data_IF_498257646243
#
_entry.id   IF_498257646243
#
_cell.length_a   1.000
_cell.length_b   1.000
_cell.length_c   1.000
_cell.angle_alpha   90.00
_cell.angle_beta   90.00
_cell.angle_gamma   90.00
#
_symmetry.space_group_name_H-M   'P 1'
#
loop_
_entity.id
_entity.type
_entity.pdbx_description
1 polymer ?
#
# COMPACT_ATOMS: atom_id res chain seq x y z
N UNK A 1 10.74 -8.21 -30.37
CA UNK A 1 10.77 -9.11 -29.19
C UNK A 1 11.15 -8.65 -28.37
N UNK A 2 10.95 -8.80 -26.52
CA UNK A 2 11.46 -8.12 -26.11
C UNK A 2 12.37 -9.03 -25.08
N UNK A 3 13.53 -8.89 -25.49
CA UNK A 3 14.88 -9.43 -24.54
C UNK A 3 14.62 -9.39 -23.15
N UNK A 4 14.91 -10.18 -22.26
CA UNK A 4 14.96 -10.48 -20.74
C UNK A 4 16.25 -9.50 -20.49
N UNK A 5 15.78 -8.41 -19.68
CA UNK A 5 16.92 -7.92 -19.52
C UNK A 5 16.99 -7.64 -17.78
N UNK A 6 17.68 -8.21 -17.11
CA UNK A 6 18.36 -8.28 -15.36
C UNK A 6 18.09 -6.99 -14.78
N UNK A 7 16.96 -7.06 -13.71
CA UNK A 7 17.08 -5.89 -12.75
C UNK A 7 18.18 -5.51 -12.43
N UNK A 8 18.43 -4.10 -11.67
CA UNK A 8 19.28 -3.23 -11.22
C UNK A 8 19.65 -3.72 -9.45
N UNK A 9 18.57 -4.25 -9.37
CA UNK A 9 18.82 -4.98 -7.74
C UNK A 9 18.83 -6.37 -7.76
N UNK A 10 19.39 -6.87 -6.97
CA UNK A 10 19.34 -8.32 -6.31
C UNK A 10 19.25 -8.10 -4.91
N UNK A 11 18.37 -8.91 -4.13
CA UNK A 11 17.87 -8.96 -2.42
C UNK A 11 18.74 -9.99 -1.99
N UNK A 12 18.53 -10.54 -0.54
CA UNK A 12 19.46 -10.84 0.24
C UNK A 12 18.73 -12.22 0.11
N UNK A 13 17.54 -12.61 -0.61
CA UNK A 13 17.32 -14.10 -0.94
C UNK A 13 17.83 -14.81 -1.64
N UNK A 14 18.49 -16.17 -1.29
CA UNK A 14 18.89 -16.56 -2.23
C UNK A 14 18.65 -17.18 -3.64
N UNK A 15 18.56 -16.91 -4.87
CA UNK A 15 18.07 -17.41 -6.29
C UNK A 15 17.77 -19.12 -6.45
N UNK A 16 16.52 -19.14 -6.50
CA UNK A 16 16.82 -20.30 -7.21
C UNK A 16 16.83 -21.34 -6.14
N UNK A 17 16.64 -21.05 -4.94
CA UNK A 17 16.54 -22.51 -3.79
C UNK A 17 15.71 -23.14 -3.74
N UNK A 18 14.55 -22.63 -3.61
CA UNK A 18 13.40 -23.08 -3.20
C UNK A 18 12.19 -23.59 -4.45
N UNK A 19 12.85 -23.31 -5.80
CA UNK A 19 11.80 -23.57 -6.93
C UNK A 19 12.56 -23.16 -8.20
N UNK A 20 12.97 -24.05 -9.18
CA UNK A 20 13.72 -23.65 -10.06
C UNK A 20 12.87 -22.76 -11.16
N UNK A 21 11.91 -22.11 -10.75
CA UNK A 21 10.93 -21.12 -11.78
C UNK A 21 11.01 -19.64 -10.83
N UNK A 22 11.06 -19.97 -9.62
CA UNK A 22 11.15 -17.97 -9.10
C UNK A 22 12.35 -18.21 -8.23
N UNK A 23 12.73 -17.06 -8.96
CA UNK A 23 14.29 -16.38 -8.19
C UNK A 23 14.07 -16.56 -6.96
N UNK A 24 13.06 -15.59 -6.68
CA UNK A 24 13.64 -15.49 -5.04
C UNK A 24 11.81 -15.00 -4.48
N UNK A 25 12.19 -16.98 -3.63
CA UNK A 25 10.76 -17.23 -3.32
C UNK A 25 9.56 -16.55 -2.74
N UNK A 26 10.51 -16.44 -1.36
CA UNK A 26 9.46 -16.20 -0.18
C UNK A 26 9.94 -14.29 -0.60
N UNK A 27 10.71 -13.81 -1.05
CA UNK A 27 10.04 -12.51 -1.70
C UNK A 27 8.91 -12.78 -2.60
N UNK A 28 8.98 -13.37 -3.85
CA UNK A 28 7.80 -13.42 -4.18
C UNK A 28 6.00 -13.77 -3.82
N UNK A 29 6.32 -14.80 -3.11
CA UNK A 29 5.15 -15.76 -2.23
C UNK A 29 4.13 -15.34 -1.20
N UNK A 30 4.96 -14.07 -0.59
CA UNK A 30 4.63 -12.94 0.59
C UNK A 30 3.97 -12.05 0.15
N UNK A 31 4.41 -11.56 -1.48
CA UNK A 31 3.52 -10.31 -1.91
C UNK A 31 1.74 -11.34 -2.22
N UNK A 32 1.58 -12.41 -2.53
CA UNK A 32 -0.02 -12.94 -2.50
C UNK A 32 -0.69 -12.20 -1.02
N UNK A 33 -0.35 -12.28 0.00
CA UNK A 33 -0.50 -11.83 1.29
C UNK A 33 -1.36 -10.24 0.91
N UNK A 34 -0.26 -9.40 0.24
CA UNK A 34 -0.73 -8.30 -0.23
C UNK A 34 -1.48 -8.18 -1.04
N UNK A 35 -1.93 -9.02 -2.08
CA UNK A 35 -2.83 -8.83 -3.02
C UNK A 35 -3.92 -9.38 -2.22
N UNK A 36 -3.91 -10.47 -1.17
CA UNK A 36 -5.18 -10.61 -0.34
C UNK A 36 -5.88 -9.87 0.18
N UNK A 37 -4.79 -8.59 0.76
CA UNK A 37 -5.21 -7.53 1.80
C UNK A 37 -6.01 -6.47 0.85
N UNK A 38 -5.75 -6.71 -0.07
CA UNK A 38 -6.33 -5.55 -1.04
C UNK A 38 -7.40 -5.79 -1.63
N UNK A 39 -7.34 -6.99 -2.25
CA UNK A 39 -8.94 -7.81 -2.75
C UNK A 39 -10.08 -7.72 -1.39
N UNK A 40 -9.64 -8.07 -0.20
CA UNK A 40 -10.42 -8.38 0.70
C UNK A 40 -10.62 -6.47 1.47
N UNK A 41 -9.84 -5.61 1.22
CA UNK A 41 -10.26 -4.12 1.58
C UNK A 41 -11.27 -4.11 0.44
N UNK A 42 -10.78 -4.11 -1.01
CA UNK A 42 -11.84 -3.69 -2.00
C UNK A 42 -13.16 -4.34 -2.12
N UNK A 43 -13.31 -5.76 -1.71
CA UNK A 43 -14.15 -6.13 -1.37
C UNK A 43 -15.31 -5.52 -0.48
N UNK A 44 -14.57 -5.55 0.84
CA UNK A 44 -15.58 -4.93 1.97
C UNK A 44 -15.80 -3.34 1.99
N UNK A 45 -15.10 -2.79 1.13
CA UNK A 45 -15.32 -0.92 1.02
C UNK A 45 -16.44 -1.29 -0.34
N UNK A 46 -16.53 -1.75 -0.91
CA UNK A 46 -18.13 -2.22 -2.05
C UNK A 46 -18.61 -2.39 -1.81
N UNK A 47 -18.89 -3.37 -0.58
CA UNK A 47 -20.14 -4.06 0.23
C UNK A 47 -20.51 -3.72 1.03
N UNK A 48 -20.00 -2.86 1.70
CA UNK A 48 -19.87 -2.09 3.55
C UNK A 48 -19.48 -0.63 3.57
N UNK A 49 -18.86 -0.23 2.73
CA UNK A 49 -18.46 0.92 2.95
C UNK A 49 -19.38 2.11 2.83
N UNK A 50 -18.93 3.26 3.10
CA UNK A 50 -19.69 4.51 2.89
C UNK A 50 -19.52 4.79 1.67
N UNK A 51 -20.17 5.49 1.01
CA UNK A 51 -20.65 6.08 -0.38
C UNK A 51 -19.82 7.70 -0.34
N UNK A 52 -20.26 8.54 0.92
CA UNK A 52 -19.98 9.70 1.24
C UNK A 52 -19.11 9.86 2.32
N UNK A 53 -17.50 10.29 2.30
CA UNK A 53 -17.35 10.32 3.77
C UNK A 53 -17.51 12.35 4.04
N UNK A 54 -16.99 12.59 5.40
CA UNK A 54 -17.16 13.81 6.29
C UNK A 54 -16.13 14.62 5.15
N UNK A 55 -16.84 16.35 4.70
CA UNK A 55 -17.07 17.36 4.00
C UNK A 55 -16.72 16.70 2.58
N UNK A 56 -17.56 15.74 1.98
CA UNK A 56 -17.84 15.33 0.76
C UNK A 56 -17.19 15.06 -0.50
N UNK A 57 -16.04 14.03 0.79
CA UNK A 57 -14.74 13.51 0.08
C UNK A 57 -15.25 12.08 -0.14
N UNK A 58 -15.44 12.09 -2.05
CA UNK A 58 -15.66 10.67 -2.25
C UNK A 58 -14.74 9.56 -1.87
N UNK A 59 -15.69 8.79 -1.22
CA UNK A 59 -15.50 7.22 -0.64
C UNK A 59 -14.45 6.62 -1.62
N UNK A 60 -15.07 6.71 -3.12
CA UNK A 60 -14.27 5.49 -4.32
C UNK A 60 -12.50 5.70 -3.90
N UNK A 61 -12.25 6.86 -3.19
CA UNK A 61 -10.61 6.62 -3.55
C UNK A 61 -9.95 5.65 -2.29
N UNK A 62 -10.94 5.54 -1.52
CA UNK A 62 -10.09 4.22 -0.69
C UNK A 62 -10.26 2.74 -1.66
N UNK A 63 -11.45 2.30 -2.74
CA UNK A 63 -11.05 1.50 -3.65
C UNK A 63 -9.89 1.79 -4.19
N UNK A 64 -10.02 2.65 -5.07
CA UNK A 64 -8.42 3.29 -6.01
C UNK A 64 -7.21 2.39 -4.95
N UNK A 65 -6.99 2.97 -3.67
CA UNK A 65 -6.10 2.72 -2.81
C UNK A 65 -5.88 1.15 -2.47
N UNK A 66 -7.36 -0.11 -2.45
CA UNK A 66 -7.19 -0.81 -2.24
C UNK A 66 -6.52 -1.78 -3.78
N UNK A 67 -6.94 -1.41 -4.95
CA UNK A 67 -6.83 -1.26 -6.36
C UNK A 67 -5.05 -1.48 -6.28
N UNK A 68 -4.35 -0.06 -6.08
CA UNK A 68 -3.11 0.20 -6.46
C UNK A 68 -2.46 -0.80 -5.28
N UNK A 69 -3.17 -1.28 -3.92
CA UNK A 69 -2.46 -2.29 -3.36
C UNK A 69 -2.15 -3.46 -4.17
N UNK A 70 -3.24 -4.35 -4.64
CA UNK A 70 -3.19 -5.32 -5.51
C UNK A 70 -1.91 -5.01 -6.48
N UNK A 71 -2.16 -3.81 -7.24
CA UNK A 71 -1.20 -3.78 -7.91
C UNK A 71 0.29 -3.90 -7.20
N UNK A 72 0.38 -3.13 -6.41
CA UNK A 72 1.89 -3.29 -5.48
C UNK A 72 2.38 -4.83 -5.22
N UNK A 73 1.27 -5.55 -5.13
CA UNK A 73 1.81 -7.28 -4.71
C UNK A 73 1.88 -7.94 -6.42
N UNK A 74 1.04 -7.71 -7.38
CA UNK A 74 1.40 -8.73 -8.28
C UNK A 74 2.61 -7.54 -8.91
N UNK A 75 3.31 -6.32 -9.02
CA UNK A 75 4.30 -6.08 -9.84
C UNK A 75 5.72 -6.11 -8.71
N UNK A 76 5.31 -6.33 -7.50
CA UNK A 76 6.43 -7.09 -6.60
C UNK A 76 6.60 -8.58 -6.79
N UNK A 77 5.58 -9.26 -6.83
CA UNK A 77 5.58 -10.96 -7.22
C UNK A 77 6.39 -10.60 -8.36
N UNK A 78 6.17 -10.16 -9.63
CA UNK A 78 6.67 -10.12 -10.85
C UNK A 78 8.51 -9.77 -10.89
N UNK A 79 8.71 -8.70 -10.02
CA UNK A 79 9.92 -8.68 -9.86
C UNK A 79 10.66 -9.51 -9.17
N UNK A 80 10.00 -9.92 -7.96
CA UNK A 80 10.74 -10.84 -7.16
C UNK A 80 10.98 -12.36 -8.12
N UNK A 81 10.02 -12.46 -8.24
CA UNK A 81 9.81 -14.23 -9.76
C UNK A 81 10.87 -14.06 -10.47
N UNK A 82 10.94 -13.19 -11.14
CA UNK A 82 12.05 -13.17 -12.74
C UNK A 82 13.13 -12.00 -12.32
N UNK A 83 13.73 -11.40 -11.37
CA UNK A 83 14.61 -10.21 -11.57
C UNK A 83 14.78 -9.83 -12.78
N UNK A 84 14.04 -9.32 -13.47
CA UNK A 84 13.16 -8.90 -14.55
C UNK A 84 13.00 -7.08 -14.53
N UNK A 85 14.20 -5.52 -15.29
CA UNK A 85 14.03 -5.06 -15.30
C UNK A 85 12.17 -4.65 -15.51
N UNK A 86 11.89 -5.24 -16.14
CA UNK A 86 10.22 -5.46 -16.18
C UNK A 86 9.41 -5.61 -15.08
N UNK A 87 10.07 -6.41 -14.07
CA UNK A 87 9.35 -6.30 -13.22
C UNK A 87 9.57 -5.60 -12.14
N UNK A 88 10.66 -4.70 -11.92
CA UNK A 88 11.10 -3.87 -11.46
C UNK A 88 10.86 -2.73 -11.40
N UNK A 89 10.01 -2.39 -12.78
CA UNK A 89 9.61 -0.89 -12.89
C UNK A 89 8.12 -0.97 -12.76
N UNK A 90 7.46 -2.38 -12.55
CA UNK A 90 6.19 -2.52 -12.27
C UNK A 90 5.80 -2.47 -10.63
N UNK A 91 6.94 -3.07 -10.42
CA UNK A 91 6.78 -3.09 -8.32
C UNK A 91 6.86 -1.38 -8.21
N UNK A 92 8.28 -0.80 -8.41
CA UNK A 92 8.39 0.48 -7.45
C UNK A 92 7.58 1.64 -8.83
N UNK A 93 7.10 1.37 -9.99
CA UNK A 93 5.95 2.27 -10.76
C UNK A 93 4.53 2.05 -9.91
N UNK A 94 3.79 1.16 -9.63
CA UNK A 94 3.02 0.67 -8.17
C UNK A 94 3.25 1.27 -7.04
N UNK A 95 4.05 1.33 -6.36
CA UNK A 95 4.43 2.40 -5.19
C UNK A 95 4.51 4.03 -5.15
N UNK A 96 4.88 3.90 -6.59
CA UNK A 96 5.17 5.54 -6.94
C UNK A 96 3.29 5.76 -7.03
N UNK A 97 2.58 5.14 -8.00
CA UNK A 97 1.45 5.49 -8.55
C UNK A 97 0.48 5.60 -6.95
N UNK A 98 0.50 4.32 -6.20
CA UNK A 98 -0.13 4.54 -4.65
C UNK A 98 0.42 6.21 -4.03
N UNK A 99 1.59 6.17 -3.66
CA UNK A 99 1.80 7.65 -3.05
C UNK A 99 1.56 8.48 -3.92
N UNK A 100 1.39 8.68 -5.47
CA UNK A 100 0.89 9.88 -6.26
C UNK A 100 -0.51 10.17 -5.60
N UNK A 101 -0.98 9.20 -5.97
CA UNK A 101 -2.08 8.91 -5.37
C UNK A 101 -2.74 9.53 -3.89
N UNK A 102 -2.39 9.13 -3.12
CA UNK A 102 -2.55 9.31 -1.85
C UNK A 102 -2.08 11.27 -1.64
N UNK A 103 -0.83 11.53 -2.32
CA UNK A 103 -0.63 13.01 -2.11
C UNK A 103 -1.87 14.01 -3.02
N UNK A 104 -1.75 13.52 -4.04
CA UNK A 104 -3.05 14.56 -4.85
C UNK A 104 -4.62 14.39 -4.22
N UNK A 105 -5.00 13.24 -3.74
CA UNK A 105 -5.88 13.33 -2.93
C UNK A 105 -5.87 14.31 -1.09
N UNK A 106 -4.53 14.52 -0.74
CA UNK A 106 -4.28 15.64 0.23
C UNK A 106 -4.67 16.93 -0.34
N UNK A 107 -3.39 17.35 -0.72
CA UNK A 107 -3.68 18.72 -1.32
C UNK A 107 -2.63 18.96 -2.59
N UNK A 108 -3.12 20.41 -3.29
CA UNK A 108 -2.52 20.60 -4.40
C UNK A 108 -0.93 21.02 -4.09
N UNK A 109 -0.41 21.54 -2.98
CA UNK A 109 1.15 21.71 -2.67
C UNK A 109 1.74 20.31 -2.39
N UNK A 110 1.41 19.24 -2.22
CA UNK A 110 1.79 17.98 -1.76
C UNK A 110 2.00 16.91 -3.19
N UNK A 111 0.60 17.58 -4.03
CA UNK A 111 0.75 16.97 -5.56
C UNK A 111 2.03 17.43 -6.18
N UNK A 112 2.24 18.71 -6.12
CA UNK A 112 3.21 19.02 -6.95
C UNK A 112 4.43 18.52 -6.58
N UNK A 113 4.76 18.53 -5.22
CA UNK A 113 5.97 17.87 -5.03
C UNK A 113 6.25 16.48 -5.30
N UNK A 114 5.14 15.92 -5.03
CA UNK A 114 5.36 14.72 -5.26
C UNK A 114 5.26 14.35 -6.66
N UNK A 115 4.78 15.22 -7.84
CA UNK A 115 5.35 14.93 -9.41
C UNK A 115 6.87 15.31 -9.70
N UNK A 116 7.07 16.19 -8.94
CA UNK A 116 8.62 16.44 -9.22
C UNK A 116 9.52 15.33 -8.92
N UNK A 117 8.92 14.33 -7.54
CA UNK A 117 9.51 13.45 -7.43
C UNK A 117 9.70 11.96 -8.57
N UNK A 118 8.00 12.19 -8.53
CA UNK A 118 8.10 11.26 -9.77
C UNK A 118 8.77 11.44 -11.17
N UNK A 119 8.56 12.16 -10.97
CA UNK A 119 9.63 12.96 -12.56
C UNK A 119 10.88 12.50 -12.38
N UNK A 120 12.26 12.27 -11.28
CA UNK A 120 13.11 12.45 -10.52
C UNK A 120 13.23 10.92 -11.04
N UNK A 121 12.46 10.03 -10.44
CA UNK A 121 12.33 8.47 -10.47
C UNK A 121 12.26 7.98 -11.79
N UNK A 122 11.54 8.50 -12.91
CA UNK A 122 11.25 8.37 -14.31
C UNK A 122 12.22 8.55 -14.73
N UNK A 123 13.45 9.52 -14.79
CA UNK A 123 14.99 9.83 -14.93
C UNK A 123 15.87 8.80 -14.66
N UNK A 124 15.47 8.55 -13.32
CA UNK A 124 16.66 7.17 -12.78
C UNK A 124 16.37 6.20 -13.49
N UNK A 125 14.68 5.78 -14.15
CA UNK A 125 14.72 4.39 -15.04
C UNK A 125 15.21 4.63 -15.87
N UNK A 126 15.46 5.54 -16.16
CA UNK A 126 15.83 5.86 -18.05
C UNK A 126 17.40 6.02 -17.96
N UNK A 127 17.75 6.38 -17.04
CA UNK A 127 19.55 6.03 -16.51
C UNK A 127 19.79 4.61 -15.84
N UNK A 128 19.35 3.19 -16.00
CA UNK A 128 19.67 2.27 -15.32
C UNK A 128 20.40 2.38 -13.74
N UNK A 129 19.75 3.89 -12.48
CA UNK A 129 20.31 3.78 -11.71
C UNK A 129 20.13 2.98 -10.61
N UNK A 130 20.72 2.45 -10.03
CA UNK A 130 20.60 1.41 -8.74
C UNK A 130 19.61 2.13 -7.63
N UNK A 131 20.25 3.54 -7.80
CA UNK A 131 19.37 4.62 -6.21
C UNK A 131 17.64 4.28 -6.29
N UNK A 132 16.84 3.98 -7.25
CA UNK A 132 15.33 4.16 -7.43
C UNK A 132 14.93 3.41 -5.93
N UNK A 133 15.41 2.42 -5.35
CA UNK A 133 14.41 2.59 -3.93
C UNK A 133 14.41 3.40 -2.96
N UNK A 134 16.13 3.81 -2.71
CA UNK A 134 16.58 4.92 -1.99
C UNK A 134 15.58 6.23 -2.03
N UNK A 135 15.55 6.68 -3.07
CA UNK A 135 14.45 7.44 -3.58
C UNK A 135 13.21 7.24 -3.16
N UNK A 136 12.46 5.97 -3.63
CA UNK A 136 11.04 5.98 -3.22
C UNK A 136 11.20 6.00 -1.82
N UNK A 137 12.18 5.34 -0.71
CA UNK A 137 12.05 5.36 0.18
C UNK A 137 11.76 6.70 1.06
N UNK A 138 13.09 7.45 0.69
CA UNK A 138 12.93 9.15 1.03
C UNK A 138 11.45 9.59 0.97
N UNK A 139 10.78 9.49 -0.25
CA UNK A 139 9.71 10.25 -0.98
C UNK A 139 8.93 9.41 0.15
N UNK A 140 8.56 8.28 0.35
CA UNK A 140 7.46 7.92 0.99
C UNK A 140 7.69 7.76 2.72
N UNK A 141 9.11 8.20 3.24
CA UNK A 141 9.50 8.54 4.43
C UNK A 141 8.39 10.27 4.68
N UNK A 142 9.03 11.09 3.33
CA UNK A 142 8.73 12.66 3.69
C UNK A 142 7.28 12.47 4.07
N UNK A 143 6.36 11.62 2.84
CA UNK A 143 4.74 11.79 2.78
C UNK A 143 4.28 11.04 3.87
N UNK A 144 4.68 10.09 4.79
CA UNK A 144 4.71 9.57 5.53
C UNK A 144 4.40 10.52 6.85
N UNK A 145 5.44 10.66 7.31
CA UNK A 145 5.67 12.21 8.42
C UNK A 145 4.56 13.12 7.72
N UNK A 146 3.92 14.06 6.59
CA UNK A 146 3.03 15.38 6.31
C UNK A 146 1.91 14.34 6.64
N UNK A 147 1.66 13.46 6.01
CA UNK A 147 0.15 12.39 6.08
C UNK A 147 -0.08 12.08 8.06
N UNK A 148 1.19 11.81 8.12
CA UNK A 148 1.01 11.37 10.00
C UNK A 148 0.93 12.80 10.70
N UNK A 149 1.83 13.63 10.35
CA UNK A 149 1.50 15.15 11.25
C UNK A 149 -0.31 15.42 11.36
N UNK A 150 -0.88 15.25 10.07
CA UNK A 150 -2.22 16.22 9.70
C UNK A 150 -3.00 14.99 10.40
N UNK A 151 -2.90 13.71 10.23
CA UNK A 151 -4.10 12.74 10.47
C UNK A 151 -3.73 12.43 12.59
N UNK A 152 -2.60 12.85 12.97
CA UNK A 152 -2.51 12.52 14.48
C UNK A 152 -3.85 13.57 14.78
N UNK A 153 -3.66 14.81 14.42
CA UNK A 153 -4.71 15.57 15.32
C UNK A 153 -6.18 15.10 15.35
N UNK A 154 -6.64 14.67 13.97
CA UNK A 154 -7.66 13.98 13.68
C UNK A 154 -7.88 13.21 14.43
N UNK A 155 -7.14 12.24 14.81
CA UNK A 155 -7.62 10.83 15.81
C UNK A 155 -7.25 11.35 17.13
N UNK A 156 -6.56 11.77 17.42
CA UNK A 156 -6.47 12.54 18.79
C UNK A 156 -7.55 13.07 19.17
N UNK A 157 -8.21 13.54 18.59
CA UNK A 157 -10.04 13.98 18.92
C UNK A 157 -11.10 13.27 17.84
N UNK A 158 -10.87 12.19 17.87
CA UNK A 158 -11.70 11.17 17.68
C UNK A 158 -12.19 10.60 18.80
N UNK A 159 -13.30 10.38 18.88
CA UNK A 159 -14.71 9.81 19.83
C UNK A 159 -14.62 8.28 19.37
N UNK A 160 -14.21 7.93 18.36
CA UNK A 160 -14.65 6.17 17.53
C UNK A 160 -13.48 5.51 18.80
N UNK A 161 -14.20 4.27 18.92
CA UNK A 161 -13.45 3.62 19.61
C UNK A 161 -12.12 2.30 18.79
N UNK A 162 -11.34 2.12 19.39
CA UNK A 162 -10.08 1.26 19.09
C UNK A 162 -9.48 1.98 18.03
N UNK A 163 -9.94 3.44 17.44
CA UNK A 163 -9.22 4.20 16.31
C UNK A 163 -7.49 4.56 16.67
N UNK A 164 -7.61 4.87 17.83
CA UNK A 164 -5.99 5.50 18.60
C UNK A 164 -5.30 4.06 18.39
N UNK A 165 -5.51 3.15 19.00
CA UNK A 165 -5.03 2.04 19.04
C UNK A 165 -4.93 0.80 17.56
N UNK A 166 -5.58 1.29 16.78
CA UNK A 166 -5.53 0.47 15.36
C UNK A 166 -3.88 1.48 14.24
N UNK A 167 -4.79 2.88 14.92
CA UNK A 167 -3.40 4.04 13.93
C UNK A 167 -2.45 3.75 14.48
N UNK A 168 -1.79 3.43 15.67
CA UNK A 168 -0.58 3.18 17.00
C UNK A 168 -0.28 1.41 16.43
N UNK A 169 -0.82 0.79 16.05
CA UNK A 169 -0.75 -0.29 15.55
C UNK A 169 0.26 -0.52 14.06
N UNK A 170 -0.84 0.30 13.08
CA UNK A 170 -0.56 0.62 12.21
C UNK A 170 0.76 1.44 11.64
N UNK A 171 1.13 2.71 12.50
CA UNK A 171 2.47 3.04 12.87
C UNK A 171 3.82 2.53 13.34
N UNK A 172 3.72 1.84 14.41
CA UNK A 172 4.48 0.41 14.64
C UNK A 172 4.91 -0.66 14.24
N UNK A 173 3.79 -1.25 13.38
CA UNK A 173 3.68 -2.18 12.40
C UNK A 173 4.69 -1.85 11.35
N UNK A 174 4.41 -0.49 10.51
CA UNK A 174 5.24 -0.39 9.60
C UNK A 174 6.81 0.19 9.58
N UNK A 175 6.69 0.84 10.87
CA UNK A 175 8.32 1.14 11.55
C UNK A 175 8.97 -0.43 11.61
N UNK A 176 8.41 -1.46 12.29
CA UNK A 176 8.66 -2.71 12.05
C UNK A 176 9.14 -3.15 10.75
N UNK A 177 8.61 -3.22 9.73
CA UNK A 177 8.70 -3.53 8.58
C UNK A 177 9.72 -2.48 8.30
N UNK A 178 9.94 -1.58 7.75
CA UNK A 178 10.65 -0.50 7.55
C UNK A 178 12.34 -1.20 8.42
N UNK A 179 12.66 -1.47 9.54
CA UNK A 179 13.80 -2.14 9.95
C UNK A 179 13.76 -3.81 9.65
N UNK A 180 12.69 -4.11 8.85
CA UNK A 180 13.26 -5.24 8.16
C UNK A 180 14.30 -5.30 7.04
N UNK A 181 13.64 -3.79 5.63
CA UNK A 181 13.89 -3.97 5.20
C UNK A 181 15.50 -3.05 4.83
N UNK A 182 15.66 -1.93 5.91
CA UNK A 182 17.27 -2.01 6.32
C UNK A 182 18.23 -3.00 6.58
N UNK A 183 17.89 -3.79 6.91
CA UNK A 183 18.20 -4.85 7.67
C UNK A 183 18.39 -5.71 6.49
N UNK A 184 17.52 -5.99 5.40
CA UNK A 184 18.06 -7.06 4.23
C UNK A 184 19.18 -5.78 3.22
N UNK A 185 18.97 -4.44 3.47
CA UNK A 185 20.25 -3.61 2.46
C UNK A 185 21.80 -4.91 3.20
N UNK A 186 22.15 -5.46 4.39
CA UNK A 186 23.38 -5.88 4.54
C UNK A 186 23.60 -7.16 4.86
N UNK A 187 22.71 -7.88 4.67
CA UNK A 187 22.69 -9.33 3.82
C UNK A 187 23.65 -10.17 5.04
N UNK A 188 23.33 -9.87 6.38
CA UNK A 188 24.04 -10.09 7.37
C UNK A 188 23.66 -11.55 8.02
N UNK A 189 22.14 -11.83 7.60
CA UNK A 189 21.46 -12.77 8.58
C UNK A 189 20.81 -13.60 7.25
N UNK A 190 21.11 -14.84 7.23
CA UNK A 190 19.94 -16.03 6.67
C UNK A 190 18.62 -15.96 6.52
N UNK A 191 17.81 -14.47 6.73
CA UNK A 191 16.58 -14.86 7.59
C UNK A 191 15.87 -13.77 6.32
N UNK A 192 14.87 -14.22 6.05
CA UNK A 192 14.24 -13.19 5.17
C UNK A 192 13.58 -12.24 5.30
N UNK A 193 14.24 -11.18 5.39
CA UNK A 193 13.70 -9.83 5.91
C UNK A 193 13.26 -9.04 4.81
N UNK A 194 13.50 -8.99 3.80
CA UNK A 194 12.10 -8.68 2.85
C UNK A 194 11.34 -9.38 2.82
N UNK A 195 10.84 -10.40 2.60
CA UNK A 195 9.63 -10.94 2.52
C UNK A 195 8.74 -10.70 3.69
N UNK A 196 9.31 -10.55 4.91
CA UNK A 196 8.97 -9.81 6.44
C UNK A 196 8.66 -8.23 5.96
N UNK A 197 8.96 -7.65 5.37
CA UNK A 197 8.87 -6.57 4.66
C UNK A 197 7.70 -6.54 3.89
N UNK A 198 7.52 -7.22 3.21
CA UNK A 198 6.03 -6.95 1.77
C UNK A 198 4.62 -7.54 3.24
N UNK A 199 4.96 -8.38 4.33
CA UNK A 199 3.84 -8.67 4.76
C UNK A 199 3.42 -7.42 6.17
N UNK A 200 4.36 -7.08 6.72
CA UNK A 200 4.23 -5.93 7.51
C UNK A 200 3.97 -4.72 7.02
N UNK A 201 4.68 -4.23 5.80
CA UNK A 201 3.81 -2.91 5.06
C UNK A 201 2.58 -3.28 4.68
N UNK A 202 2.33 -3.91 4.14
CA UNK A 202 0.63 -4.55 3.68
C UNK A 202 -0.22 -4.65 4.83
N UNK A 203 -0.07 -4.60 5.62
CA UNK A 203 -0.84 -5.08 7.01
C UNK A 203 -0.73 -3.32 7.63
N UNK A 204 0.21 -2.88 7.66
CA UNK A 204 0.21 -1.27 7.98
C UNK A 204 -0.47 -0.95 7.10
N UNK A 205 -0.44 -0.91 5.61
CA UNK A 205 -0.95 0.21 4.76
C UNK A 205 -2.52 -0.16 5.09
N UNK A 206 -2.79 -1.69 5.14
CA UNK A 206 -4.18 -1.84 4.73
C UNK A 206 -4.84 -1.45 6.44
N UNK A 207 -4.09 -1.25 7.32
CA UNK A 207 -4.17 -0.64 8.61
C UNK A 207 -4.80 0.82 8.85
N UNK A 208 -4.09 1.26 8.09
CA UNK A 208 -4.20 2.85 8.25
C UNK A 208 -5.31 3.24 6.98
N UNK A 209 -5.51 2.58 5.91
CA UNK A 209 -6.33 3.20 5.08
C UNK A 209 -7.69 2.77 5.92
N UNK A 210 -7.81 1.79 6.53
CA UNK A 210 -9.58 1.16 7.14
C UNK A 210 -9.55 2.78 8.45
N UNK A 211 -8.03 2.73 9.26
CA UNK A 211 -8.67 3.98 10.38
C UNK A 211 -8.78 5.20 9.40
N UNK A 212 -8.09 5.54 8.36
CA UNK A 212 -8.39 7.29 7.49
C UNK A 212 -10.07 6.82 7.65
N UNK A 213 -10.25 5.75 6.60
CA UNK A 213 -11.68 5.75 6.10
C UNK A 213 -12.64 6.00 7.35
N UNK A 214 -12.20 5.43 8.59
CA UNK A 214 -13.24 4.86 10.30
C UNK A 214 -13.13 6.64 10.84
N UNK A 215 -12.46 7.39 10.41
CA UNK A 215 -12.36 8.51 10.95
C UNK A 215 -12.74 9.38 10.46
N UNK A 216 -13.05 9.30 8.76
CA UNK A 216 -13.89 10.28 8.01
C UNK A 216 -15.49 10.26 7.40
N UNK A 217 -15.81 8.70 8.13
CA UNK A 217 -17.08 8.07 7.91
C UNK A 217 -18.01 8.78 9.09
N UNK A 218 -19.32 9.44 8.85
CA UNK A 218 -20.35 9.41 10.20
C UNK A 218 -20.96 8.27 9.86
N UNK A 219 -21.43 7.95 11.33
CA UNK A 219 -22.07 6.69 11.55
C UNK A 219 -21.39 5.45 11.38
N UNK A 220 -20.25 5.03 10.83
CA UNK A 220 -19.69 4.19 10.92
C UNK A 220 -19.36 2.79 11.82
N UNK A 221 -19.24 1.75 12.06
CA UNK A 221 -18.46 0.65 12.98
C UNK A 221 -17.64 0.16 12.35
N UNK A 222 -16.54 0.06 13.39
CA UNK A 222 -15.62 -1.17 13.18
C UNK A 222 -16.32 -2.69 13.32
N UNK A 223 -15.89 -3.49 11.99
CA UNK A 223 -16.26 -4.61 12.27
C UNK A 223 -15.30 -5.71 11.79
N UNK A 224 -15.64 -6.75 12.05
CA UNK A 224 -14.56 -8.28 11.74
C UNK A 224 -15.29 -9.20 10.52
N UNK A 225 -14.54 -9.31 9.29
CA UNK A 225 -14.70 -10.47 8.67
C UNK A 225 -13.96 -11.52 9.09
N UNK A 226 -14.08 -12.60 9.45
CA UNK A 226 -13.18 -13.16 10.13
C UNK A 226 -11.97 -12.29 11.29
N UNK A 227 -10.87 -12.36 10.82
CA UNK A 227 -9.97 -12.01 12.03
C UNK A 227 -9.54 -10.75 10.85
N UNK A 228 -9.87 -10.09 9.87
CA UNK A 228 -10.11 -8.86 9.05
C UNK A 228 -10.94 -7.54 9.19
N UNK A 229 -10.58 -6.55 9.94
CA UNK A 229 -11.57 -5.53 10.90
C UNK A 229 -11.65 -4.48 9.01
N UNK A 230 -12.54 -4.14 9.25
CA UNK A 230 -13.35 -3.20 8.49
C UNK A 230 -14.42 -2.53 8.94
N UNK A 231 -14.48 -1.27 7.93
CA UNK A 231 -15.56 -0.06 8.34
C UNK A 231 -16.81 -0.20 7.61
N UNK A 232 -17.99 -0.60 8.31
CA UNK A 232 -19.22 -1.11 8.38
C UNK A 232 -20.15 0.02 8.05
N UNK A 233 -20.50 1.12 7.20
CA UNK A 233 -21.72 1.51 7.37
C UNK A 233 -23.36 1.29 7.06
N UNK A 234 -24.21 1.98 7.77
CA UNK A 234 -25.49 1.54 8.37
C UNK A 234 -26.14 1.40 7.32
N UNK A 235 -26.24 2.30 6.18
CA UNK A 235 -27.10 2.62 5.08
C UNK A 235 -26.43 2.07 3.81
N UNK A 236 -25.11 1.66 3.72
CA UNK A 236 -24.38 1.62 2.56
C UNK A 236 -25.54 0.00 1.56
N UNK A 237 -26.21 -0.41 2.38
CA UNK A 237 -27.14 -1.46 1.71
C UNK A 237 -28.32 -0.56 1.06
N UNK A 238 -28.64 0.35 1.79
CA UNK A 238 -29.89 1.38 1.03
C UNK A 238 -29.51 2.06 -0.14
N UNK A 239 -27.92 2.19 -0.06
CA UNK A 239 -27.85 3.43 -0.70
C UNK A 239 -27.63 2.53 -2.48
N UNK A 240 -26.74 1.14 -1.76
CA UNK A 240 -27.16 -0.44 -3.21
C UNK A 240 -28.52 -0.42 -3.68
N UNK A 241 -29.41 -0.10 -3.21
CA UNK A 241 -30.52 -0.97 -3.58
C UNK A 241 -31.05 0.64 -4.36
N UNK A 242 -30.83 1.56 -3.75
CA UNK A 242 -31.51 3.00 -4.65
C UNK A 242 -30.89 2.99 -5.88
N UNK A 243 -29.68 2.70 -5.86
CA UNK A 243 -29.00 2.88 -7.15
C UNK A 243 -29.10 2.10 -8.27
N UNK A 244 -29.64 0.85 -7.70
CA UNK A 244 -30.14 -0.28 -8.96
C UNK A 244 -31.64 0.12 -9.39
N UNK A 245 -32.66 0.69 -8.38
CA UNK A 245 -33.22 1.34 -9.39
C UNK A 245 -33.52 2.40 -10.18
N UNK A 246 -32.41 3.54 -9.80
CA UNK A 246 -32.17 4.14 -10.87
C UNK A 246 -31.06 3.91 -11.91
N UNK A 247 -31.17 2.34 -11.99
CA UNK A 247 -30.23 2.09 -13.82
C UNK A 247 -31.26 0.98 -14.33
N UNK A 248 -32.41 0.92 -13.96
CA UNK A 248 -33.77 0.37 -14.53
C UNK A 248 -34.64 1.16 -14.95
#
# INVERSE_FOLDING_TARGET
MFSYQSSSIDWCEQNYVYSNYIVEFWNTITNIFVIILGASGLYLSCNFGAYNLYNDRPAYRYKVYYILLIFIGIGSSLFHGTLSIFGQILDEGSIVAFIFFATICESLPHAIISSLIVIAIIFCWCQNLVYTPYLLFLMGSIIFYLIHKKWKSVINNSNKPLIKEFYSFSVITFFIAFCCWIIDQICVFNLEFHALWHILSGISIYTLLMVECYALSKNSVLKYYGIIPYIYHPDAKKQLFNNKIKSD
#
